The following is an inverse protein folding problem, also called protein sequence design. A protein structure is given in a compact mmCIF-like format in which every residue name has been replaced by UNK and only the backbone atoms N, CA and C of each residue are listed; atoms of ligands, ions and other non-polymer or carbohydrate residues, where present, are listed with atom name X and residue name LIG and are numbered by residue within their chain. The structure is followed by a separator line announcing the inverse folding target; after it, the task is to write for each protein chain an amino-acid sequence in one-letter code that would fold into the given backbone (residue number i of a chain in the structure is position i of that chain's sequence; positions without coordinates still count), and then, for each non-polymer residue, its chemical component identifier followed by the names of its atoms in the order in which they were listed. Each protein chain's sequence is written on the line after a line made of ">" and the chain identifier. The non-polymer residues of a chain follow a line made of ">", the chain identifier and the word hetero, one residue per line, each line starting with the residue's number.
data_IF_775156342422
#
_entry.id   IF_775156342422
#
_cell.length_a   1.000
_cell.length_b   1.000
_cell.length_c   1.000
_cell.angle_alpha   90.00
_cell.angle_beta   90.00
_cell.angle_gamma   90.00
#
_symmetry.space_group_name_H-M   'P 1'
#
loop_
_entity.id
_entity.type
_entity.pdbx_description
1 polymer ?
#
# COMPACT_ATOMS: atom_id res chain seq x y z
N UNK A 1 -1.99 2.62 11.90
CA UNK A 1 -0.46 3.30 12.51
C UNK A 1 -0.58 4.04 11.12
N UNK A 2 -0.30 5.95 11.55
CA UNK A 2 -0.22 6.46 10.83
C UNK A 2 1.39 6.64 10.45
N UNK A 3 2.20 6.46 9.21
CA UNK A 3 3.76 6.35 9.13
C UNK A 3 4.29 7.44 8.17
N UNK A 4 3.76 8.01 7.00
CA UNK A 4 4.26 9.27 6.33
C UNK A 4 3.09 10.38 6.27
N UNK A 5 3.59 11.58 6.60
CA UNK A 5 2.43 12.88 6.38
C UNK A 5 3.50 13.56 5.47
N UNK A 6 2.44 13.91 4.85
CA UNK A 6 2.78 15.79 4.07
C UNK A 6 1.74 16.57 4.38
N UNK A 7 2.50 17.83 4.96
CA UNK A 7 1.79 18.67 5.81
C UNK A 7 2.28 20.35 5.47
N UNK A 8 1.43 21.14 5.20
CA UNK A 8 1.60 22.31 5.04
C UNK A 8 1.26 23.57 6.15
N UNK A 9 1.67 24.72 6.49
CA UNK A 9 1.02 25.76 6.95
C UNK A 9 1.83 26.68 6.78
N UNK A 10 1.35 28.17 6.89
CA UNK A 10 1.83 29.64 6.91
C UNK A 10 3.15 29.86 8.27
N UNK A 11 3.92 30.67 7.81
CA UNK A 11 4.73 30.95 8.77
C UNK A 11 5.52 32.55 8.08
N UNK A 12 5.73 32.65 9.41
CA UNK A 12 6.35 34.28 9.57
C UNK A 12 8.01 33.70 9.44
N UNK A 13 8.34 33.73 7.95
CA UNK A 13 9.73 33.68 8.08
C UNK A 13 10.87 34.68 8.50
N UNK A 14 10.06 35.61 9.04
CA UNK A 14 11.21 36.59 10.13
C UNK A 14 11.23 36.05 11.67
N UNK A 15 10.80 34.74 11.86
CA UNK A 15 11.04 34.56 13.05
C UNK A 15 12.17 33.77 12.74
N UNK A 16 13.26 34.00 13.01
CA UNK A 16 14.77 33.46 13.40
C UNK A 16 14.71 31.99 14.28
N UNK A 17 13.48 31.80 14.85
CA UNK A 17 13.56 30.60 16.11
C UNK A 17 13.42 29.10 15.12
N UNK A 18 12.42 29.35 13.77
CA UNK A 18 11.87 28.32 12.80
C UNK A 18 13.48 27.93 12.60
N UNK A 19 14.33 28.51 12.26
CA UNK A 19 15.72 28.36 11.87
C UNK A 19 16.61 27.56 12.50
N UNK A 20 16.41 27.74 14.20
CA UNK A 20 17.24 27.46 15.02
C UNK A 20 18.27 25.77 14.81
N UNK A 21 17.30 24.66 14.40
CA UNK A 21 17.54 23.25 14.26
C UNK A 21 17.25 22.69 12.70
N UNK A 22 17.83 23.83 11.87
CA UNK A 22 17.63 23.79 10.46
C UNK A 22 18.88 24.16 9.93
N UNK A 23 19.96 23.22 9.43
CA UNK A 23 20.92 23.61 8.90
C UNK A 23 21.20 23.10 7.07
N UNK A 24 22.17 23.93 6.68
CA UNK A 24 22.33 23.59 5.43
C UNK A 24 21.48 23.32 4.13
N UNK A 25 20.64 24.11 3.89
CA UNK A 25 19.66 24.00 2.84
C UNK A 25 20.00 23.53 1.52
N UNK A 26 19.38 22.49 0.80
CA UNK A 26 19.71 22.28 -0.50
C UNK A 26 18.88 23.76 -1.14
N UNK A 27 19.22 24.40 -2.06
CA UNK A 27 18.70 25.48 -2.90
C UNK A 27 17.81 25.37 -3.67
N UNK A 28 17.07 25.41 -4.10
CA UNK A 28 15.98 25.04 -5.62
C UNK A 28 15.26 26.43 -6.39
N UNK A 29 15.76 26.06 -7.42
CA UNK A 29 15.44 27.63 -8.44
C UNK A 29 13.95 27.93 -8.03
N UNK A 30 12.88 27.09 -7.81
CA UNK A 30 11.88 27.61 -7.61
C UNK A 30 11.54 28.61 -6.35
N UNK A 31 12.82 28.66 -5.64
CA UNK A 31 12.80 29.75 -4.37
C UNK A 31 12.54 28.25 -3.17
N UNK A 32 12.18 27.48 -3.27
CA UNK A 32 12.35 26.79 -1.81
C UNK A 32 13.72 26.11 -1.55
N UNK A 33 13.68 26.04 -0.17
CA UNK A 33 15.07 25.52 0.85
C UNK A 33 14.40 24.36 1.80
N UNK A 34 15.28 23.41 1.12
CA UNK A 34 14.77 21.66 2.02
C UNK A 34 15.53 21.97 2.87
N UNK A 35 15.51 21.12 3.93
CA UNK A 35 15.93 20.94 5.21
C UNK A 35 16.11 19.54 5.51
N UNK A 36 16.83 18.77 6.07
CA UNK A 36 16.72 17.83 6.88
C UNK A 36 16.72 17.96 8.40
N UNK A 37 15.21 17.68 8.93
CA UNK A 37 15.15 17.53 10.64
C UNK A 37 16.16 17.06 11.15
N UNK A 38 17.15 17.36 11.83
CA UNK A 38 17.95 16.75 12.91
C UNK A 38 18.91 16.20 11.79
N UNK A 39 19.30 16.08 11.00
CA UNK A 39 20.51 15.47 9.90
C UNK A 39 20.01 14.44 9.45
N UNK A 40 18.44 13.91 9.99
CA UNK A 40 17.86 12.76 9.45
C UNK A 40 16.77 13.02 8.35
N UNK A 41 17.90 12.26 7.08
CA UNK A 41 16.83 12.58 5.74
C UNK A 41 15.47 11.40 5.44
N UNK A 42 14.59 11.04 6.89
CA UNK A 42 13.12 10.99 6.81
C UNK A 42 12.46 11.73 7.10
N UNK A 43 12.86 12.88 7.35
CA UNK A 43 11.77 13.84 7.59
C UNK A 43 12.42 15.31 7.10
N UNK A 44 11.41 16.04 5.86
CA UNK A 44 12.33 16.76 5.43
C UNK A 44 10.97 17.79 5.58
N UNK A 45 12.03 19.64 5.64
CA UNK A 45 11.48 20.78 6.11
C UNK A 45 11.71 21.39 4.71
N UNK A 46 10.31 22.15 4.06
CA UNK A 46 11.08 22.55 3.08
C UNK A 46 10.02 24.11 3.12
N UNK A 47 11.01 24.99 2.93
CA UNK A 47 10.37 26.52 3.71
C UNK A 47 10.55 27.50 1.82
N UNK A 48 9.81 28.19 1.72
CA UNK A 48 9.05 29.09 0.23
C UNK A 48 9.13 30.42 1.37
N UNK A 49 10.87 30.95 1.60
CA UNK A 49 10.80 32.38 2.30
C UNK A 49 9.56 33.30 1.40
N UNK A 50 9.38 33.36 0.01
CA UNK A 50 8.87 34.63 -0.87
C UNK A 50 7.22 34.06 -0.39
N UNK A 51 6.83 33.16 0.01
CA UNK A 51 5.13 32.52 0.11
C UNK A 51 5.40 32.49 1.60
N UNK A 52 6.16 32.45 2.83
CA UNK A 52 5.72 32.32 4.07
C UNK A 52 5.10 31.09 3.91
N UNK A 53 5.46 30.10 3.58
CA UNK A 53 4.84 29.01 3.39
C UNK A 53 5.95 27.69 4.13
N UNK A 54 5.83 26.56 4.93
CA UNK A 54 6.42 25.60 5.40
C UNK A 54 5.53 24.38 5.27
N UNK A 55 6.14 23.73 4.40
CA UNK A 55 6.00 22.12 4.50
C UNK A 55 6.75 21.23 5.19
N UNK A 56 5.85 19.92 5.32
CA UNK A 56 7.22 18.95 6.62
C UNK A 56 6.60 17.68 5.81
N UNK A 57 7.29 16.80 5.38
CA UNK A 57 6.95 15.43 4.64
C UNK A 57 8.45 14.40 4.95
N UNK A 58 7.27 13.43 5.33
CA UNK A 58 8.50 11.98 5.62
C UNK A 58 8.06 10.84 6.42
N UNK A 59 8.45 9.91 6.82
CA UNK A 59 7.78 8.68 7.56
C UNK A 59 8.43 9.61 9.07
N UNK A 60 7.20 9.59 10.08
CA UNK A 60 7.26 9.72 11.21
C UNK A 60 7.81 8.79 12.10
N UNK A 61 7.33 7.66 11.88
CA UNK A 61 8.28 6.20 12.45
C UNK A 61 9.71 6.19 12.45
N UNK A 62 9.83 6.30 11.00
CA UNK A 62 11.70 6.43 10.91
C UNK A 62 11.96 7.49 11.34
N UNK A 63 11.26 8.18 11.59
CA UNK A 63 12.53 9.79 11.73
C UNK A 63 12.66 9.76 13.41
N UNK A 64 11.79 8.96 14.65
CA UNK A 64 11.52 8.95 15.72
C UNK A 64 12.51 7.90 16.08
N UNK A 65 12.07 6.48 15.60
CA UNK A 65 12.44 4.72 16.37
C UNK A 65 13.47 4.07 14.93
N UNK A 66 13.60 4.53 13.53
CA UNK A 66 13.91 4.05 12.65
C UNK A 66 13.04 3.42 11.97
N UNK A 67 12.60 2.90 12.26
CA UNK A 67 11.35 1.27 11.96
C UNK A 67 9.67 1.64 11.86
N UNK A 68 9.27 0.68 11.05
CA UNK A 68 7.32 1.25 11.69
C UNK A 68 6.99 0.34 12.16
N UNK A 69 7.77 -0.91 12.76
CA UNK A 69 7.02 -1.78 13.49
C UNK A 69 6.12 -0.96 14.88
N UNK A 70 5.47 -1.53 15.60
CA UNK A 70 4.34 -1.40 17.16
C UNK A 70 4.80 0.46 16.96
N UNK A 71 4.34 1.02 16.29
CA UNK A 71 4.44 2.45 15.54
C UNK A 71 3.12 2.89 16.20
N UNK A 72 2.84 3.53 17.55
CA UNK A 72 1.41 3.58 18.06
C UNK A 72 0.26 4.77 17.83
N UNK A 73 -0.67 5.26 17.77
CA UNK A 73 -1.30 6.82 17.64
C UNK A 73 -0.60 7.37 18.87
N UNK A 74 -0.28 7.44 19.67
CA UNK A 74 0.55 8.03 21.32
C UNK A 74 1.74 8.46 20.33
N UNK A 75 2.66 7.40 20.18
CA UNK A 75 4.17 7.79 19.52
C UNK A 75 3.99 8.40 18.27
N UNK A 76 2.60 8.73 17.44
CA UNK A 76 2.26 9.61 17.11
C UNK A 76 2.20 11.13 16.96
N UNK A 77 1.38 11.11 18.38
CA UNK A 77 0.91 12.03 18.55
C UNK A 77 2.51 13.00 19.44
N UNK A 78 3.82 11.73 20.28
CA UNK A 78 4.39 12.76 20.58
C UNK A 78 5.66 12.80 19.54
N UNK A 79 5.57 12.40 18.55
CA UNK A 79 6.69 12.65 17.40
C UNK A 79 6.23 14.15 16.72
N UNK A 80 5.04 14.44 16.78
CA UNK A 80 4.35 15.62 16.08
C UNK A 80 4.81 16.75 16.88
N UNK A 81 4.04 16.17 18.04
CA UNK A 81 4.82 17.49 19.24
C UNK A 81 6.39 17.70 19.29
N UNK A 82 7.51 17.15 19.19
CA UNK A 82 9.06 16.69 19.14
C UNK A 82 9.33 17.72 17.73
N UNK A 83 8.73 17.19 16.89
CA UNK A 83 8.95 17.84 15.48
C UNK A 83 8.63 19.67 15.61
N UNK A 84 7.15 19.95 15.96
CA UNK A 84 6.80 21.13 16.58
C UNK A 84 7.73 22.09 17.57
N UNK A 85 8.22 21.40 18.26
CA UNK A 85 8.98 22.07 19.29
C UNK A 85 10.93 22.30 18.77
N UNK A 86 11.01 21.16 18.56
CA UNK A 86 11.99 21.29 16.97
C UNK A 86 11.98 22.47 16.00
N UNK A 87 10.97 23.06 15.36
CA UNK A 87 10.54 24.11 14.50
C UNK A 87 10.14 24.88 15.14
N UNK A 88 9.45 25.32 16.40
CA UNK A 88 9.45 25.94 17.48
C UNK A 88 7.57 26.64 16.82
N UNK A 89 6.76 25.92 15.93
CA UNK A 89 5.62 25.83 15.29
C UNK A 89 4.38 25.04 16.34
N UNK A 90 3.32 25.37 16.10
CA UNK A 90 2.21 24.75 16.12
C UNK A 90 1.81 23.73 15.39
N UNK A 91 2.19 22.87 15.03
CA UNK A 91 2.17 22.15 14.02
C UNK A 91 0.91 21.22 14.14
N UNK A 92 0.19 21.47 14.99
CA UNK A 92 -1.23 21.00 15.40
C UNK A 92 -2.19 21.10 13.99
N UNK A 93 -1.90 22.60 13.75
CA UNK A 93 -3.06 23.43 13.49
C UNK A 93 -2.59 23.18 11.39
N UNK A 94 -1.35 22.47 11.02
CA UNK A 94 -0.64 22.15 9.75
C UNK A 94 -2.10 21.67 9.16
N UNK A 95 -1.90 22.05 7.80
CA UNK A 95 -3.11 21.14 7.17
C UNK A 95 -2.52 20.11 6.26
N UNK A 96 -3.28 18.59 6.11
CA UNK A 96 -2.63 17.59 5.71
C UNK A 96 -2.82 17.95 4.05
N UNK A 97 -1.85 17.38 3.40
CA UNK A 97 -1.61 17.21 1.79
C UNK A 97 -1.84 15.77 1.88
N UNK A 98 -1.13 14.73 2.18
CA UNK A 98 -1.14 13.60 2.23
C UNK A 98 -0.70 12.98 3.53
N UNK A 99 -1.33 11.47 3.23
CA UNK A 99 -0.63 10.85 4.76
C UNK A 99 -0.38 9.39 4.44
N UNK A 100 -0.38 8.65 5.04
CA UNK A 100 -0.34 6.83 4.42
C UNK A 100 -0.94 6.82 6.03
N UNK A 101 -1.61 5.45 6.19
CA UNK A 101 -2.57 4.65 7.04
C UNK A 101 -2.43 3.01 6.74
N UNK A 102 -1.97 2.46 7.94
CA UNK A 102 -1.86 1.10 7.61
C UNK A 102 -1.22 0.16 8.73
N UNK A 103 -1.27 -0.56 8.74
CA UNK A 103 -1.13 -2.08 9.75
C UNK A 103 -0.31 -2.85 9.21
N UNK A 104 0.79 -3.68 10.20
CA UNK A 104 1.90 -4.61 9.25
C UNK A 104 0.63 -5.94 9.94
N UNK A 105 0.66 -7.08 9.18
CA UNK A 105 0.21 -8.26 9.38
C UNK A 105 1.45 -9.05 9.98
N UNK A 106 1.46 -10.16 10.40
CA UNK A 106 1.96 -11.80 11.04
C UNK A 106 1.05 -12.34 9.97
N UNK A 107 1.94 -12.99 9.03
CA UNK A 107 1.44 -13.73 7.76
C UNK A 107 1.85 -15.28 7.43
N UNK A 108 1.16 -16.03 7.35
CA UNK A 108 1.40 -17.84 7.21
C UNK A 108 2.61 -18.14 6.29
N UNK A 109 2.25 -17.38 5.15
CA UNK A 109 3.40 -17.29 3.85
C UNK A 109 4.03 -16.50 3.66
N UNK A 110 4.98 -16.18 2.54
CA UNK A 110 6.21 -15.29 2.18
C UNK A 110 5.16 -14.11 1.89
N UNK A 111 5.42 -13.12 2.03
CA UNK A 111 4.41 -11.47 1.66
C UNK A 111 4.63 -11.20 -0.10
N UNK A 112 5.46 -12.02 -0.57
CA UNK A 112 5.56 -11.91 -2.08
C UNK A 112 4.43 -12.88 -2.58
N UNK A 113 3.75 -13.96 -1.93
CA UNK A 113 2.96 -14.72 -2.19
C UNK A 113 1.71 -13.94 -2.53
N UNK A 114 1.36 -13.40 -1.08
CA UNK A 114 0.34 -12.18 -0.92
C UNK A 114 0.39 -11.52 -1.41
N UNK A 115 1.03 -10.78 -1.90
CA UNK A 115 1.05 -9.63 -3.45
C UNK A 115 1.00 -10.43 -4.59
N UNK A 116 1.98 -11.07 -5.17
CA UNK A 116 1.49 -11.69 -6.22
C UNK A 116 -0.31 -12.58 -6.86
N UNK A 117 -0.83 -12.89 -5.36
CA UNK A 117 -2.29 -13.27 -5.78
C UNK A 117 -3.42 -12.22 -5.32
N UNK A 118 -3.04 -11.22 -5.12
CA UNK A 118 -4.28 -9.74 -5.15
C UNK A 118 -4.25 -9.01 -6.41
N UNK A 119 -5.30 -9.20 -7.10
CA UNK A 119 -5.45 -7.57 -8.08
C UNK A 119 -6.84 -7.43 -7.68
N UNK A 120 -7.15 -5.67 -8.46
CA UNK A 120 -8.07 -5.31 -8.38
C UNK A 120 -8.72 -5.42 -9.68
N UNK A 121 -10.30 -5.80 -9.87
CA UNK A 121 -11.34 -5.75 -11.09
C UNK A 121 -11.02 -4.35 -11.74
N UNK A 122 -11.14 -4.19 -12.54
CA UNK A 122 -11.33 -2.99 -13.32
C UNK A 122 -12.74 -2.21 -13.26
N UNK A 123 -13.57 -2.68 -12.56
CA UNK A 123 -14.73 -1.72 -11.61
C UNK A 123 -14.21 -0.77 -10.69
N UNK A 124 -13.15 -1.15 -10.33
CA UNK A 124 -12.67 -0.35 -8.55
C UNK A 124 -11.66 0.80 -9.68
N UNK A 125 -11.09 0.35 -10.89
CA UNK A 125 -10.37 1.71 -11.78
C UNK A 125 -8.63 1.60 -10.84
N UNK A 126 -8.18 0.82 -10.51
CA UNK A 126 -7.06 0.78 -9.60
C UNK A 126 -6.07 0.14 -10.75
N UNK A 127 -5.11 0.01 -11.02
CA UNK A 127 -3.79 -0.08 -11.99
C UNK A 127 -2.95 -0.68 -11.07
N UNK A 128 -2.63 -1.68 -11.04
CA UNK A 128 -1.33 -2.71 -10.34
C UNK A 128 -0.34 -2.39 -10.98
N UNK A 129 0.70 -1.84 -10.39
CA UNK A 129 2.31 -1.69 -10.40
C UNK A 129 3.26 -2.46 -9.55
N UNK A 130 4.29 -2.77 -9.91
CA UNK A 130 5.44 -3.42 -9.59
C UNK A 130 6.59 -2.46 -9.81
N UNK A 131 7.67 -2.81 -9.26
CA UNK A 131 9.45 -2.31 -9.67
C UNK A 131 9.93 -3.91 -9.43
N UNK A 132 10.26 -4.11 -10.92
CA UNK A 132 11.07 -5.41 -11.27
C UNK A 132 12.90 -5.18 -10.40
N UNK A 133 12.51 -4.36 -9.56
CA UNK A 133 14.02 -4.23 -8.28
C UNK A 133 13.47 -5.07 -7.46
N UNK A 134 12.41 -4.66 -6.87
CA UNK A 134 11.61 -5.26 -5.51
C UNK A 134 11.18 -7.29 -5.70
N UNK A 135 11.30 -7.28 -6.95
CA UNK A 135 11.53 -8.91 -7.17
C UNK A 135 10.31 -9.52 -6.31
N UNK A 136 9.31 -8.59 -6.79
CA UNK A 136 7.54 -9.22 -6.15
C UNK A 136 7.49 -8.77 -4.91
N UNK A 137 8.35 -8.02 -4.04
CA UNK A 137 8.63 -7.64 -2.18
C UNK A 137 7.41 -6.20 -2.17
N UNK A 138 7.22 -5.58 -3.23
CA UNK A 138 6.54 -4.44 -3.26
C UNK A 138 5.34 -4.07 -4.44
N UNK A 139 4.34 -4.10 -4.35
CA UNK A 139 3.18 -3.46 -5.05
C UNK A 139 2.39 -2.65 -4.77
N UNK A 140 1.81 -1.55 -5.58
CA UNK A 140 0.93 -0.76 -4.69
C UNK A 140 -0.47 -0.76 -6.25
N UNK A 141 -1.31 -0.38 -5.80
CA UNK A 141 -3.16 -0.25 -6.93
C UNK A 141 -3.08 1.15 -6.52
N UNK A 142 -2.50 1.88 -8.09
CA UNK A 142 -2.80 3.36 -8.22
C UNK A 142 -4.40 3.82 -8.46
N UNK A 143 -5.15 4.49 -7.40
CA UNK A 143 -5.86 5.27 -8.06
C UNK A 143 -6.06 6.71 -8.26
N UNK A 144 -6.88 7.16 -8.38
CA UNK A 144 -6.81 8.84 -8.36
C UNK A 144 -6.67 9.74 -7.18
N UNK A 145 -7.21 8.93 -6.34
CA UNK A 145 -7.34 10.01 -5.01
C UNK A 145 -6.17 9.32 -4.22
N UNK A 146 -5.99 7.91 -4.06
CA UNK A 146 -5.14 7.02 -3.14
C UNK A 146 -4.21 6.19 -3.66
N UNK A 147 -3.03 5.83 -3.21
CA UNK A 147 -2.52 4.16 -3.19
C UNK A 147 -2.53 3.28 -2.76
N UNK A 148 -2.80 2.17 -2.27
CA UNK A 148 -2.94 0.86 -2.22
C UNK A 148 -1.54 0.25 -2.11
N UNK A 149 -1.31 0.21 -0.87
CA UNK A 149 0.49 -0.57 -0.58
C UNK A 149 0.43 -1.83 -0.42
N UNK A 150 1.08 -2.57 -0.40
CA UNK A 150 1.37 -3.98 -0.08
C UNK A 150 2.65 -4.19 -0.32
N UNK A 151 3.21 -4.75 1.19
CA UNK A 151 4.93 -4.67 0.86
C UNK A 151 5.27 -5.98 2.01
N UNK A 152 6.12 -6.29 1.56
CA UNK A 152 7.37 -7.60 2.57
C UNK A 152 7.65 -5.99 3.70
N UNK A 153 7.35 -6.00 5.01
CA UNK A 153 7.98 -5.36 5.33
C UNK A 153 8.87 -5.58 6.45
N UNK A 154 9.49 -6.74 6.71
CA UNK A 154 10.82 -7.03 6.98
C UNK A 154 11.79 -7.27 6.15
N UNK A 155 11.49 -7.23 5.11
CA UNK A 155 12.98 -6.78 3.99
C UNK A 155 12.81 -5.14 3.66
N UNK A 156 11.42 -4.60 3.69
CA UNK A 156 11.92 -2.90 3.40
C UNK A 156 12.79 -2.62 4.65
N UNK A 157 12.93 -2.78 5.67
CA UNK A 157 13.52 -2.76 7.10
C UNK A 157 15.18 -2.77 6.71
N UNK A 158 15.15 -4.04 6.59
CA UNK A 158 16.49 -4.40 6.28
C UNK A 158 17.30 -3.60 4.99
N UNK A 159 16.41 -3.42 4.08
CA UNK A 159 17.08 -2.33 2.74
C UNK A 159 17.49 -1.16 2.87
N UNK A 160 16.57 -0.40 4.24
CA UNK A 160 16.52 1.30 4.51
C UNK A 160 17.45 1.76 5.43
N UNK A 161 17.45 0.41 6.37
CA UNK A 161 18.53 0.97 7.47
C UNK A 161 19.66 -0.44 7.64
N UNK A 162 19.51 -1.12 7.02
CA UNK A 162 20.88 -2.16 6.98
C UNK A 162 20.87 -2.85 8.47
N UNK A 163 19.85 -2.73 9.24
CA UNK A 163 20.10 -3.19 10.92
C UNK A 163 19.59 -4.83 10.99
N UNK A 164 19.54 -5.11 11.71
CA UNK A 164 19.55 -6.86 11.93
C UNK A 164 17.74 -6.53 12.39
N UNK A 165 17.42 -7.01 10.95
CA UNK A 165 15.60 -7.17 11.30
C UNK A 165 15.11 -8.04 12.46
N UNK A 166 15.77 -8.94 12.82
CA UNK A 166 15.55 -9.65 14.48
C UNK A 166 15.64 -8.56 15.32
N UNK A 167 16.89 -8.45 15.75
CA UNK A 167 16.60 -7.03 16.84
C UNK A 167 15.85 -6.56 16.74
N UNK A 168 15.27 -5.57 16.04
CA UNK A 168 13.78 -4.83 15.98
C UNK A 168 13.01 -5.48 16.35
N UNK A 169 12.30 -6.79 15.79
CA UNK A 169 11.15 -7.45 15.84
C UNK A 169 11.03 -8.09 17.22
N UNK A 170 12.57 -8.55 17.64
CA UNK A 170 12.56 -8.78 19.07
C UNK A 170 12.09 -7.64 20.06
N UNK A 171 12.68 -6.80 20.22
CA UNK A 171 12.63 -5.45 21.05
C UNK A 171 11.21 -4.89 20.93
N UNK A 172 10.28 -4.79 19.75
CA UNK A 172 8.78 -4.80 19.42
C UNK A 172 8.23 -5.83 19.68
N UNK A 173 8.35 -6.86 20.47
CA UNK A 173 7.66 -8.15 21.10
C UNK A 173 7.33 -8.89 19.93
N UNK A 174 7.52 -9.46 18.63
CA UNK A 174 7.21 -10.11 17.32
C UNK A 174 7.93 -10.91 17.42
N UNK A 175 7.76 -11.77 16.73
CA UNK A 175 8.37 -13.56 16.46
C UNK A 175 9.70 -12.90 14.81
N UNK A 176 10.57 -13.33 15.82
CA UNK A 176 12.30 -13.02 14.88
C UNK A 176 12.02 -13.96 13.38
N UNK A 177 11.28 -15.31 13.71
CA UNK A 177 10.70 -16.49 12.82
C UNK A 177 9.53 -15.95 11.58
N UNK A 178 8.74 -14.77 12.30
CA UNK A 178 7.73 -14.52 11.16
C UNK A 178 7.62 -13.98 10.34
N UNK A 179 6.50 -13.64 9.16
CA UNK A 179 6.54 -13.39 8.11
C UNK A 179 5.94 -12.08 7.93
N UNK A 180 6.13 -11.00 7.69
CA UNK A 180 5.49 -9.41 7.84
C UNK A 180 5.28 -8.54 6.67
N UNK A 181 3.68 -8.87 6.49
CA UNK A 181 3.40 -8.22 4.98
C UNK A 181 2.83 -6.53 6.26
N UNK A 182 3.40 -5.14 5.31
CA UNK A 182 2.83 -4.52 5.42
C UNK A 182 1.63 -3.83 4.56
N UNK A 183 0.05 -3.77 4.95
CA UNK A 183 -1.16 -3.42 4.39
C UNK A 183 -0.89 -1.82 4.48
N UNK A 184 -0.77 -0.85 3.78
CA UNK A 184 -1.43 0.76 3.50
C UNK A 184 -1.94 1.47 2.68
N UNK A 185 -3.10 2.32 2.80
CA UNK A 185 -3.43 3.30 2.10
C UNK A 185 -2.85 4.83 2.08
N UNK A 186 -2.51 5.28 1.44
CA UNK A 186 -1.61 6.53 0.90
C UNK A 186 -2.59 7.61 0.45
N UNK A 187 -3.15 8.11 0.95
CA UNK A 187 -4.41 9.33 0.87
C UNK A 187 -3.45 10.67 0.38
N UNK A 188 -3.29 10.66 -1.07
CA UNK A 188 -2.92 11.82 -1.91
C UNK A 188 -4.24 12.70 -1.50
N UNK A 189 -5.28 12.74 -1.83
CA UNK A 189 -6.59 13.49 -1.27
C UNK A 189 -7.20 13.25 0.00
N UNK A 190 -6.52 13.19 0.95
CA UNK A 190 -7.40 13.38 2.39
C UNK A 190 -8.21 13.81 2.66
N UNK A 191 -8.78 15.19 1.72
CA UNK A 191 -9.55 15.94 2.45
C UNK A 191 -11.30 15.26 1.30
N UNK A 192 -11.06 14.45 0.90
CA UNK A 192 -11.93 13.19 0.12
C UNK A 192 -12.84 12.64 1.69
N UNK A 193 -11.89 12.13 2.49
CA UNK A 193 -12.00 11.52 3.88
C UNK A 193 -13.02 12.45 4.57
N UNK A 194 -12.98 13.38 4.55
CA UNK A 194 -14.04 14.85 5.25
C UNK A 194 -15.01 15.57 4.53
N UNK A 195 -15.56 14.94 3.37
CA UNK A 195 -16.45 15.45 2.32
C UNK A 195 -15.85 16.75 1.63
N UNK A 196 -14.79 16.42 1.40
CA UNK A 196 -14.16 18.32 0.60
C UNK A 196 -13.73 19.14 1.12
N UNK A 197 -13.71 18.71 2.79
CA UNK A 197 -13.11 19.95 3.75
C UNK A 197 -11.73 19.58 3.98
N UNK A 198 -10.74 20.33 4.47
CA UNK A 198 -9.11 20.02 4.37
C UNK A 198 -9.26 19.18 6.11
N UNK A 199 -7.98 18.17 5.96
CA UNK A 199 -7.64 17.84 7.18
C UNK A 199 -6.72 18.52 7.97
N UNK A 200 -6.68 18.60 8.93
CA UNK A 200 -5.21 19.43 10.11
C UNK A 200 -4.89 17.92 10.95
N UNK A 201 -3.35 18.27 10.77
CA UNK A 201 -2.49 17.46 11.77
C UNK A 201 -2.94 16.74 13.15
N UNK A 202 -4.07 18.01 13.85
CA UNK A 202 -5.07 17.48 15.14
C UNK A 202 -5.95 16.32 14.79
N UNK A 203 -6.59 16.49 13.78
CA UNK A 203 -7.51 15.42 13.12
C UNK A 203 -6.74 13.82 13.07
N UNK A 204 -5.54 13.99 12.79
CA UNK A 204 -4.83 12.41 12.77
C UNK A 204 -4.61 11.73 14.10
N UNK A 205 -4.89 12.78 15.16
CA UNK A 205 -4.72 12.42 16.63
C UNK A 205 -5.69 12.03 17.16
N UNK A 206 -6.93 13.27 16.98
CA UNK A 206 -8.27 12.22 17.35
C UNK A 206 -8.64 11.04 16.89
N UNK A 207 -9.19 10.64 18.34
CA UNK A 207 -9.77 9.43 18.60
C UNK A 207 -11.26 8.32 17.23
N UNK A 208 -11.75 9.50 17.21
CA UNK A 208 -12.92 9.34 15.75
C UNK A 208 -12.42 9.54 14.76
N UNK A 209 -11.44 10.19 14.27
CA UNK A 209 -10.76 10.25 13.06
C UNK A 209 -9.74 9.01 12.95
N UNK A 210 -9.15 8.67 14.02
CA UNK A 210 -8.34 7.30 13.72
C UNK A 210 -9.78 6.17 13.46
N UNK A 211 -10.44 6.08 13.87
CA UNK A 211 -11.74 5.32 13.95
C UNK A 211 -12.07 5.25 12.50
N UNK A 212 -12.13 6.27 11.83
CA UNK A 212 -12.42 6.19 10.44
C UNK A 212 -11.48 5.63 9.20
N UNK A 213 -10.05 6.22 10.05
CA UNK A 213 -9.12 5.47 9.20
C UNK A 213 -9.26 4.26 9.18
N UNK A 214 -9.04 3.74 10.35
CA UNK A 214 -9.13 2.13 10.36
C UNK A 214 -10.22 1.34 9.73
N UNK A 215 -11.24 1.85 9.93
CA UNK A 215 -13.03 1.23 8.86
C UNK A 215 -12.35 1.75 7.62
N UNK A 216 -12.18 2.86 6.63
CA UNK A 216 -11.67 3.30 5.68
C UNK A 216 -10.13 1.98 5.01
N UNK A 217 -8.91 2.20 5.80
CA UNK A 217 -8.45 1.09 5.47
C UNK A 217 -8.87 -0.49 5.19
N UNK A 218 -9.91 -0.55 5.92
CA UNK A 218 -10.05 -1.85 5.95
C UNK A 218 -11.24 -2.29 4.62
N UNK A 219 -11.99 -1.04 4.79
CA UNK A 219 -12.93 -0.93 2.93
C UNK A 219 -12.22 -1.31 2.12
N UNK A 220 -10.59 0.12 1.85
CA UNK A 220 -9.45 -0.26 0.84
C UNK A 220 -9.20 -1.28 0.40
N UNK A 221 -8.77 -2.31 1.60
CA UNK A 221 -8.55 -3.84 1.13
C UNK A 221 -9.36 -4.34 0.76
N UNK A 222 -10.83 -4.21 0.66
CA UNK A 222 -11.92 -4.85 -0.12
C UNK A 222 -11.99 -4.79 -1.10
N UNK A 223 -11.59 -3.26 -1.91
CA UNK A 223 -11.29 -3.63 -3.61
C UNK A 223 -10.53 -4.15 -4.10
N UNK A 224 -9.67 -4.68 -3.05
CA UNK A 224 -8.81 -5.76 -3.78
C UNK A 224 -9.47 -7.67 -3.50
N UNK A 225 -9.44 -8.49 -4.65
CA UNK A 225 -9.58 -9.87 -4.89
C UNK A 225 -8.48 -10.44 -4.46
N UNK A 226 -8.19 -11.60 -3.34
CA UNK A 226 -7.31 -12.31 -3.28
C UNK A 226 -7.84 -13.63 -4.24
N UNK A 227 -6.93 -13.96 -4.79
CA UNK A 227 -7.23 -15.41 -6.03
C UNK A 227 -7.42 -16.01 -5.36
N UNK A 228 -8.01 -16.86 -5.64
CA UNK A 228 -8.40 -18.39 -5.21
C UNK A 228 -7.83 -19.65 -5.70
N UNK A 229 -7.60 -20.16 -4.78
CA UNK A 229 -6.70 -21.60 -5.15
C UNK A 229 -7.65 -22.61 -5.96
N UNK A 230 -7.38 -23.19 -7.13
CA UNK A 230 -8.23 -24.08 -7.66
C UNK A 230 -8.03 -25.18 -7.58
N UNK A 231 -9.17 -26.76 -7.07
CA UNK A 231 -9.15 -27.47 -6.01
C UNK A 231 -9.14 -28.37 -7.72
N UNK A 232 -8.30 -29.31 -7.41
CA UNK A 232 -7.12 -30.22 -8.47
C UNK A 232 -7.92 -31.55 -8.55
N UNK A 233 -8.67 -31.44 -9.83
CA UNK A 233 -9.60 -32.59 -9.93
C UNK A 233 -8.66 -33.92 -9.70
N UNK A 234 -9.54 -34.55 -8.77
CA UNK A 234 -8.91 -36.37 -8.41
C UNK A 234 -9.13 -37.17 -9.45
N UNK A 235 -10.14 -37.22 -10.17
CA UNK A 235 -10.67 -37.68 -11.51
C UNK A 235 -9.68 -38.11 -12.90
N UNK A 236 -8.62 -38.57 -13.28
CA UNK A 236 -8.24 -38.74 -14.55
C UNK A 236 -9.07 -38.04 -15.34
N UNK A 237 -10.47 -38.41 -16.03
CA UNK A 237 -11.70 -38.06 -16.48
C UNK A 237 -11.95 -36.76 -16.86
N UNK A 238 -11.10 -35.80 -15.61
CA UNK A 238 -11.43 -34.37 -15.38
C UNK A 238 -10.48 -33.51 -15.67
N UNK A 239 -9.63 -34.39 -16.02
CA UNK A 239 -7.94 -33.67 -16.93
C UNK A 239 -7.94 -34.32 -18.47
N UNK A 240 -8.19 -33.28 -18.71
CA UNK A 240 -7.81 -33.43 -20.41
C UNK A 240 -6.36 -32.18 -20.29
N UNK A 241 -5.74 -32.78 -21.54
CA UNK A 241 -4.73 -31.74 -21.77
C UNK A 241 -4.39 -29.94 -21.63
N UNK A 242 -5.81 -30.38 -22.89
CA UNK A 242 -6.55 -28.44 -22.10
C UNK A 242 -6.84 -28.09 -20.74
N UNK A 243 -7.04 -28.81 -19.88
CA UNK A 243 -7.66 -28.53 -18.42
C UNK A 243 -6.20 -28.37 -17.57
N UNK A 244 -5.07 -29.16 -18.07
CA UNK A 244 -4.18 -29.33 -17.39
C UNK A 244 -2.78 -28.02 -17.85
N UNK A 245 -3.15 -27.62 -19.18
CA UNK A 245 -2.68 -25.91 -19.47
C UNK A 245 -3.76 -24.94 -19.07
N UNK A 246 -4.80 -24.92 -19.11
CA UNK A 246 -5.34 -23.60 -18.28
C UNK A 246 -4.79 -23.33 -16.67
N UNK A 247 -4.89 -24.61 -16.15
CA UNK A 247 -4.69 -25.04 -14.54
C UNK A 247 -3.09 -24.26 -14.41
N UNK A 248 -1.95 -24.67 -15.10
CA UNK A 248 -0.89 -24.19 -15.27
C UNK A 248 -0.90 -22.75 -15.21
N UNK A 249 -1.62 -22.10 -16.23
CA UNK A 249 -2.20 -20.93 -16.68
C UNK A 249 -2.38 -19.91 -15.11
N UNK A 250 -3.45 -20.53 -14.47
CA UNK A 250 -3.96 -19.86 -13.01
C UNK A 250 -3.14 -20.46 -12.23
N UNK A 251 -2.62 -21.47 -12.12
CA UNK A 251 -1.56 -21.34 -11.09
C UNK A 251 -0.79 -20.61 -11.03
N UNK A 252 0.02 -20.28 -11.78
CA UNK A 252 0.75 -19.35 -12.68
C UNK A 252 0.71 -17.54 -11.93
N UNK A 253 -0.55 -17.56 -11.23
CA UNK A 253 -0.87 -16.30 -10.89
C UNK A 253 -2.37 -15.40 -12.28
N UNK A 254 -2.37 -15.97 -13.22
CA UNK A 254 -3.53 -15.50 -14.33
C UNK A 254 -4.76 -15.59 -13.87
N UNK A 255 -5.70 -14.41 -13.21
CA UNK A 255 -7.00 -14.56 -13.42
C UNK A 255 -7.85 -15.25 -14.33
N UNK A 256 -9.20 -15.83 -13.97
CA UNK A 256 -9.78 -16.59 -15.08
C UNK A 256 -10.21 -15.72 -15.88
N UNK A 257 -10.64 -14.27 -15.66
CA UNK A 257 -11.15 -13.75 -16.94
C UNK A 257 -10.35 -12.81 -17.53
N UNK A 258 -8.97 -13.09 -17.33
CA UNK A 258 -8.04 -12.31 -18.29
C UNK A 258 -7.71 -13.33 -18.67
N UNK A 259 -7.42 -14.64 -18.04
CA UNK A 259 -6.93 -16.45 -19.15
C UNK A 259 -8.20 -16.13 -20.45
N UNK A 260 -9.54 -16.09 -20.09
CA UNK A 260 -10.53 -16.12 -21.07
C UNK A 260 -10.25 -15.12 -21.86
N UNK A 261 -10.09 -13.66 -21.64
CA UNK A 261 -9.78 -12.55 -22.55
C UNK A 261 -8.60 -13.13 -23.52
N UNK A 262 -7.75 -13.41 -23.00
CA UNK A 262 -6.60 -13.58 -23.69
C UNK A 262 -6.96 -14.72 -24.64
N UNK A 263 -7.11 -16.31 -24.52
CA UNK A 263 -7.96 -16.89 -25.05
C UNK A 263 -9.07 -16.19 -26.24
N UNK A 264 -10.00 -15.22 -25.93
CA UNK A 264 -11.11 -15.01 -26.65
C UNK A 264 -10.35 -14.31 -27.83
N UNK A 265 -8.98 -13.39 -27.55
CA UNK A 265 -8.35 -12.15 -28.68
C UNK A 265 -7.74 -13.19 -29.33
N UNK A 266 -7.16 -14.51 -28.91
CA UNK A 266 -6.65 -15.38 -29.60
C UNK A 266 -7.16 -15.52 -30.45
N UNK A 267 -8.47 -16.63 -30.14
CA UNK A 267 -9.35 -16.71 -31.42
C UNK A 267 -10.16 -15.73 -32.82
N UNK A 268 -10.42 -14.69 -31.98
CA UNK A 268 -10.49 -13.52 -32.51
C UNK A 268 -9.72 -13.31 -33.53
N UNK A 269 -7.86 -13.32 -33.35
CA UNK A 269 -6.86 -12.92 -34.22
C UNK A 269 -6.94 -14.19 -35.58
N UNK A 270 -7.71 -15.39 -35.54
CA UNK A 270 -7.70 -16.24 -36.52
C UNK A 270 -8.32 -15.79 -37.58
N UNK A 271 -8.11 -15.87 -39.16
CA UNK A 271 -8.62 -15.21 -40.46
C UNK A 271 -9.73 -15.96 -40.71
N UNK A 272 -10.87 -15.30 -41.10
CA UNK A 272 -12.11 -15.33 -41.08
C UNK A 272 -12.41 -16.89 -42.27
N UNK A 273 -11.22 -17.29 -42.92
CA UNK A 273 -10.97 -18.08 -44.19
C UNK A 273 -10.87 -19.52 -42.89
N UNK A 274 -10.32 -19.41 -42.01
CA UNK A 274 -9.60 -20.38 -41.34
C UNK A 274 -10.47 -20.82 -40.39
N UNK A 275 -11.17 -19.92 -39.50
CA UNK A 275 -12.50 -19.62 -38.37
C UNK A 275 -13.03 -19.31 -39.23
N UNK A 276 -14.52 -20.13 -39.29
CA UNK A 276 -15.68 -18.87 -39.73
C UNK A 276 -16.26 -18.16 -38.53
N UNK A 277 -17.04 -17.36 -38.59
CA UNK A 277 -17.52 -16.39 -37.05
C UNK A 277 -18.45 -17.63 -35.98
N UNK A 278 -19.14 -19.23 -36.60
CA UNK A 278 -20.13 -19.47 -36.17
C UNK A 278 -18.57 -20.66 -35.63
N UNK A 279 -17.62 -20.94 -35.90
CA UNK A 279 -16.47 -21.82 -35.59
C UNK A 279 -16.39 -20.80 -34.31
N UNK A 280 -15.65 -19.44 -34.56
CA UNK A 280 -15.27 -18.95 -33.21
C UNK A 280 -15.74 -18.89 -32.01
N UNK A 281 -17.15 -18.81 -32.07
CA UNK A 281 -17.88 -18.70 -31.20
C UNK A 281 -18.36 -20.24 -30.90
N UNK A 282 -18.31 -21.39 -31.27
CA UNK A 282 -17.95 -22.97 -31.09
C UNK A 282 -16.77 -22.66 -30.11
N UNK A 283 -15.88 -22.36 -30.54
CA UNK A 283 -14.27 -22.57 -29.25
C UNK A 283 -14.51 -21.11 -28.21
N UNK A 284 -15.42 -20.44 -28.37
CA UNK A 284 -15.37 -19.54 -27.26
C UNK A 284 -16.22 -19.91 -25.56
N UNK A 285 -17.00 -20.62 -26.97
CA UNK A 285 -18.22 -21.35 -25.62
C UNK A 285 -17.24 -22.95 -25.36
N UNK A 286 -16.57 -22.97 -25.90
CA UNK A 286 -15.81 -24.51 -25.62
C UNK A 286 -14.36 -23.88 -24.37
N UNK A 287 -13.93 -22.99 -24.84
CA UNK A 287 -13.29 -22.18 -23.53
C UNK A 287 -13.63 -21.59 -22.45
N UNK A 288 -15.06 -20.95 -22.57
CA UNK A 288 -16.12 -20.57 -21.13
C UNK A 288 -15.96 -22.01 -19.79
N UNK A 289 -16.53 -23.17 -21.22
CA UNK A 289 -17.12 -24.40 -20.66
C UNK A 289 -15.92 -25.29 -20.02
N UNK A 290 -14.59 -24.67 -20.50
CA UNK A 290 -12.95 -25.29 -19.91
C UNK A 290 -12.78 -24.50 -18.22
N UNK A 291 -13.09 -23.31 -18.46
CA UNK A 291 -12.75 -22.58 -17.45
C UNK A 291 -13.60 -22.59 -16.21
N UNK A 292 -14.85 -22.78 -16.84
CA UNK A 292 -16.53 -23.03 -15.53
C UNK A 292 -16.27 -24.03 -15.05
N UNK A 293 -15.39 -25.29 -15.79
CA UNK A 293 -15.33 -26.81 -14.95
C UNK A 293 -14.33 -26.72 -13.84
N UNK A 294 -13.55 -25.66 -13.48
CA UNK A 294 -12.51 -26.11 -12.86
C UNK A 294 -13.33 -24.85 -11.48
N UNK A 295 -13.21 -25.52 -10.42
CA UNK A 295 -13.63 -25.59 -9.54
C UNK A 295 -12.33 -24.33 -8.48
N UNK A 296 -13.05 -23.68 -7.71
CA UNK A 296 -12.29 -22.49 -6.60
C UNK A 296 -12.53 -23.03 -5.64
N UNK A 297 -11.38 -23.12 -4.28
CA UNK A 297 -11.34 -22.99 -3.11
C UNK A 297 -12.88 -22.03 -2.71
N UNK A 298 -13.34 -22.63 -1.69
CA UNK A 298 -14.43 -21.68 -1.25
C UNK A 298 -13.74 -20.08 -0.53
N UNK A 299 -12.70 -20.45 -0.05
CA UNK A 299 -11.89 -19.53 0.93
C UNK A 299 -10.43 -19.22 0.45
N UNK A 300 -10.16 -18.11 -0.28
CA UNK A 300 -8.64 -17.84 -0.63
C UNK A 300 -7.57 -17.78 0.53
N UNK A 301 -6.95 -18.82 0.75
CA UNK A 301 -5.30 -18.71 1.57
C UNK A 301 -4.61 -17.92 1.31
N UNK A 302 -5.30 -16.52 0.33
CA UNK A 302 -4.22 -15.33 0.20
C UNK A 302 -5.02 -14.02 0.54
N UNK A 303 -6.38 -14.65 1.36
CA UNK A 303 -7.05 -13.46 1.93
C UNK A 303 -6.67 -12.90 3.18
N UNK A 304 -6.59 -11.79 3.28
CA UNK A 304 -5.67 -11.22 4.50
C UNK A 304 -6.91 -10.49 5.75
N UNK A 305 -7.76 -10.58 5.16
CA UNK A 305 -9.01 -9.76 5.82
C UNK A 305 -9.24 -10.02 7.66
N UNK A 306 -8.67 -11.57 7.82
CA UNK A 306 -8.50 -11.76 9.02
C UNK A 306 -7.28 -10.90 9.84
N UNK A 307 -6.16 -10.81 9.41
CA UNK A 307 -4.78 -10.25 9.85
C UNK A 307 -5.05 -9.17 9.91
N UNK A 308 -6.14 -8.28 8.73
CA UNK A 308 -5.79 -7.03 9.03
C UNK A 308 -7.06 -6.69 9.97
N UNK A 309 -7.91 -6.90 9.67
CA UNK A 309 -9.00 -6.75 10.97
C UNK A 309 -8.18 -6.61 12.42
N UNK A 310 -7.68 -7.71 12.96
CA UNK A 310 -6.90 -8.10 13.73
C UNK A 310 -5.68 -6.94 14.16
N UNK A 311 -5.14 -6.67 13.27
CA UNK A 311 -3.82 -5.33 13.31
C UNK A 311 -4.66 -4.85 13.81
N UNK A 312 -5.63 -3.87 12.64
CA UNK A 312 -6.75 -2.54 13.24
C UNK A 312 -7.08 -2.94 14.77
N UNK A 313 -7.30 -4.12 15.00
CA UNK A 313 -7.75 -3.98 16.71
C UNK A 313 -7.09 -3.45 17.66
N UNK A 314 -6.13 -4.48 17.09
CA UNK A 314 -4.44 -4.13 18.75
C UNK A 314 -3.86 -2.74 18.47
N UNK A 315 -3.88 -1.49 16.96
CA UNK A 315 -3.83 -0.69 17.46
C UNK A 315 -4.88 0.22 17.84
N UNK A 316 -4.27 0.67 19.54
CA UNK A 316 -5.31 1.74 20.30
C UNK A 316 -4.49 2.49 20.51
#
# INVERSE_FOLDING_TARGET
>A
MIDYIRASMPIDCKDTKIFLNLQNPDVFSSGWLRYYLDGCKKMEVWINPANGLLEIKGSVSYFIQGHNFSFSKHQFFEAIKHIGNLLHLPLWEALIEEFEFGVICDVAYKPSDYIAHHYSPTSEHLTKEEKAKDNGNFAWWAGKAEKLNMYDAGKNIMMKQGLHLQDIIADCGWNPAGQYLKWEVHYIKPELLNNGRAIRIKNLCNADWYATFKEDCYIQYKRLIPMKSIIMPTNKKDLTTPDIMALAFLEDGMHREELKKLLYAKVNSISDDILSKSDKDARKRQIKKLIDKLEDEPQSKWDLSAEIAKALSADV
#
